data_IF_687229946459
#
_entry.id   IF_687229946459
#
_cell.length_a   1.000
_cell.length_b   1.000
_cell.length_c   1.000
_cell.angle_alpha   90.00
_cell.angle_beta   90.00
_cell.angle_gamma   90.00
#
_symmetry.space_group_name_H-M   'P 1'
#
loop_
_entity.id
_entity.type
_entity.pdbx_description
1 polymer ?
#
# COMPACT_ATOMS: atom_id res chain seq x y z
N UNK A 1 -2.19 18.19 11.53
CA UNK A 1 -3.85 18.35 11.16
C UNK A 1 -4.69 18.83 12.41
N UNK A 2 -5.95 19.61 11.91
CA UNK A 2 -6.50 19.92 13.14
C UNK A 2 -7.44 19.41 13.68
N UNK A 3 -7.51 19.48 15.00
CA UNK A 3 -8.29 18.76 15.57
C UNK A 3 -9.93 19.06 15.67
N UNK A 4 -10.77 17.85 15.22
CA UNK A 4 -12.21 17.92 14.87
C UNK A 4 -13.16 18.78 16.27
N UNK A 5 -13.69 19.67 15.62
CA UNK A 5 -14.83 20.66 16.56
C UNK A 5 -16.03 19.87 16.62
N UNK A 6 -16.33 18.89 16.20
CA UNK A 6 -17.08 17.84 17.18
C UNK A 6 -16.88 16.65 16.42
N UNK A 7 -17.93 15.55 17.31
CA UNK A 7 -17.84 14.29 17.07
C UNK A 7 -18.35 13.54 15.42
N UNK A 8 -19.35 14.02 14.75
CA UNK A 8 -19.32 14.18 13.74
C UNK A 8 -17.99 14.36 12.91
N UNK A 9 -17.61 15.73 13.07
CA UNK A 9 -16.22 16.02 11.88
C UNK A 9 -14.98 14.99 12.24
N UNK A 10 -15.27 14.63 13.89
CA UNK A 10 -14.18 13.64 13.96
C UNK A 10 -14.34 11.92 13.13
N UNK A 11 -15.60 11.88 13.17
CA UNK A 11 -16.03 10.23 12.65
C UNK A 11 -15.65 10.63 10.85
N UNK A 12 -16.28 11.40 10.47
CA UNK A 12 -15.99 12.01 8.53
C UNK A 12 -14.22 11.75 9.17
N UNK A 13 -13.64 12.59 9.40
CA UNK A 13 -11.83 12.50 9.50
C UNK A 13 -11.40 11.37 9.51
N UNK A 14 -11.76 10.51 10.43
CA UNK A 14 -11.44 9.79 10.47
C UNK A 14 -11.45 8.48 9.53
N UNK A 15 -12.39 8.27 8.88
CA UNK A 15 -12.74 7.89 7.39
C UNK A 15 -11.83 8.08 6.57
N UNK A 16 -11.65 9.67 6.21
CA UNK A 16 -10.93 9.65 4.91
C UNK A 16 -9.30 10.52 5.67
N UNK A 17 -8.84 9.58 6.56
CA UNK A 17 -7.70 10.62 6.92
C UNK A 17 -6.34 9.75 6.46
N UNK A 18 -6.81 8.77 5.82
CA UNK A 18 -5.65 7.60 4.69
C UNK A 18 -5.25 8.77 3.20
N UNK A 19 -6.41 9.52 3.23
CA UNK A 19 -5.98 10.28 1.34
C UNK A 19 -4.97 11.24 1.96
N UNK A 20 -4.50 11.37 3.29
CA UNK A 20 -3.42 12.59 3.40
C UNK A 20 -2.23 11.63 3.61
N UNK A 21 -2.39 10.22 3.47
CA UNK A 21 -0.86 9.34 3.50
C UNK A 21 0.30 9.97 2.71
N UNK A 22 -0.15 10.06 1.26
CA UNK A 22 0.90 10.52 0.55
C UNK A 22 1.28 11.80 0.80
N UNK A 23 0.69 12.67 1.08
CA UNK A 23 1.32 14.19 1.34
C UNK A 23 2.55 13.79 2.92
N UNK A 24 2.01 12.95 3.69
CA UNK A 24 2.59 12.71 4.89
C UNK A 24 3.98 11.90 4.74
N UNK A 25 3.76 10.50 3.56
CA UNK A 25 4.86 10.08 3.36
C UNK A 25 5.92 10.81 2.77
N UNK A 26 5.65 11.85 2.04
CA UNK A 26 6.83 12.62 1.26
C UNK A 26 7.88 13.66 2.36
N UNK A 27 6.07 13.95 2.93
CA UNK A 27 7.10 14.88 4.14
C UNK A 27 7.84 13.91 5.50
N UNK A 28 8.24 12.91 5.33
CA UNK A 28 8.24 11.49 6.31
C UNK A 28 9.31 11.19 5.54
N UNK A 29 9.57 11.14 4.42
CA UNK A 29 10.64 11.02 2.87
C UNK A 29 11.32 12.22 3.24
N UNK A 30 11.03 13.34 3.52
CA UNK A 30 12.04 14.63 3.18
C UNK A 30 12.78 14.54 4.86
N UNK A 31 12.16 14.35 5.95
CA UNK A 31 12.59 14.44 7.55
C UNK A 31 13.71 12.88 7.60
N UNK A 32 13.15 12.40 7.00
CA UNK A 32 14.21 10.70 6.98
C UNK A 32 15.88 11.32 6.78
N UNK A 33 15.91 12.12 5.67
CA UNK A 33 17.02 12.38 5.20
C UNK A 33 17.70 13.07 6.22
N UNK A 34 17.25 14.36 6.47
CA UNK A 34 17.50 15.10 7.70
C UNK A 34 17.89 14.19 8.96
N UNK A 35 17.19 13.84 9.22
CA UNK A 35 17.28 12.73 10.52
C UNK A 35 18.63 12.04 10.33
N UNK A 36 18.85 11.36 8.92
CA UNK A 36 20.26 10.35 8.83
C UNK A 36 21.48 11.21 9.14
N UNK A 37 21.42 12.62 8.19
CA UNK A 37 22.23 14.01 8.28
C UNK A 37 22.64 14.24 9.40
N UNK A 38 21.86 14.28 10.85
CA UNK A 38 22.15 14.66 12.06
C UNK A 38 22.49 13.61 12.63
N UNK A 39 22.86 12.31 11.96
CA UNK A 39 23.71 11.16 12.64
C UNK A 39 24.96 11.17 12.68
N UNK A 40 25.83 11.64 13.81
CA UNK A 40 27.58 11.73 13.64
C UNK A 40 28.33 10.26 13.02
N UNK A 41 27.18 9.04 13.45
CA UNK A 41 27.98 8.36 13.10
C UNK A 41 28.35 8.03 11.31
N UNK A 42 27.02 8.63 10.43
CA UNK A 42 27.59 9.16 9.07
C UNK A 42 28.48 10.10 8.20
N UNK A 43 28.91 10.95 9.39
CA UNK A 43 29.48 11.97 9.01
C UNK A 43 31.12 11.81 8.31
N UNK A 44 31.48 10.42 9.36
CA UNK A 44 33.09 10.19 7.89
C UNK A 44 32.94 9.72 6.95
N UNK A 45 31.70 9.27 6.65
CA UNK A 45 31.88 8.46 5.38
C UNK A 45 30.80 9.34 3.98
N UNK A 46 30.43 10.05 4.30
CA UNK A 46 29.69 11.26 3.71
C UNK A 46 28.48 12.11 4.11
N UNK A 47 27.58 12.42 3.28
CA UNK A 47 26.15 12.89 3.63
C UNK A 47 25.48 12.33 2.61
N UNK A 48 24.13 12.45 3.47
CA UNK A 48 23.10 11.78 3.03
C UNK A 48 22.22 12.64 1.75
N UNK A 49 21.97 12.04 0.81
CA UNK A 49 21.56 13.12 -0.64
C UNK A 49 20.24 12.51 -0.78
N UNK A 50 18.49 13.16 -0.96
CA UNK A 50 17.67 12.83 -1.68
C UNK A 50 17.97 12.41 -2.66
N UNK A 51 17.40 11.75 -3.28
CA UNK A 51 17.21 11.89 -5.29
C UNK A 51 15.70 11.88 -5.54
N UNK A 52 15.69 12.72 -6.11
CA UNK A 52 14.15 13.28 -6.74
C UNK A 52 13.64 12.52 -7.42
N UNK A 53 13.05 11.88 -8.12
CA UNK A 53 12.17 10.96 -8.89
C UNK A 53 13.25 10.09 -8.96
N UNK A 54 14.67 9.41 -9.14
CA UNK A 54 15.81 8.51 -9.06
C UNK A 54 15.36 7.81 -7.64
N UNK A 55 15.57 6.50 -8.14
CA UNK A 55 15.96 5.12 -6.97
C UNK A 55 17.50 4.88 -6.76
N UNK A 56 17.25 4.61 -5.85
CA UNK A 56 16.55 5.12 -4.82
C UNK A 56 16.14 5.93 -3.81
N UNK A 57 15.43 6.44 -3.26
CA UNK A 57 14.99 7.96 -2.70
C UNK A 57 15.92 8.19 -1.81
N UNK A 58 17.25 7.98 -1.20
CA UNK A 58 18.43 8.14 -0.86
C UNK A 58 19.55 7.78 -0.77
N UNK A 59 20.74 8.56 -1.13
CA UNK A 59 22.24 7.66 -1.17
C UNK A 59 23.19 8.48 0.14
N UNK A 60 24.05 7.80 0.34
CA UNK A 60 25.17 8.48 1.09
C UNK A 60 26.18 8.84 0.32
N UNK A 61 26.11 10.12 -0.01
CA UNK A 61 26.89 10.60 -1.25
C UNK A 61 28.42 10.55 -0.31
N UNK A 62 29.45 9.81 -0.43
CA UNK A 62 31.40 9.91 0.09
C UNK A 62 31.45 8.69 -0.02
N UNK A 63 32.68 7.99 0.87
CA UNK A 63 33.53 7.65 0.58
C UNK A 63 33.29 6.12 0.64
N UNK A 64 32.15 5.43 0.51
CA UNK A 64 31.58 4.04 0.67
C UNK A 64 31.40 3.34 -0.74
N UNK A 65 31.78 2.65 -1.56
CA UNK A 65 31.49 1.88 -2.60
C UNK A 65 31.44 0.23 -2.50
N UNK A 66 30.52 0.17 -2.98
CA UNK A 66 29.13 0.82 -4.07
C UNK A 66 28.94 1.77 -3.06
N UNK A 67 28.08 2.69 -3.42
CA UNK A 67 27.09 3.85 -2.54
C UNK A 67 26.12 2.99 -2.02
N UNK A 68 25.97 3.40 -0.74
CA UNK A 68 24.43 3.02 -0.06
C UNK A 68 23.43 3.70 -0.08
N UNK A 69 22.44 3.07 -0.11
CA UNK A 69 21.36 3.98 0.03
C UNK A 69 19.63 3.24 0.39
N UNK A 70 18.86 4.06 0.63
CA UNK A 70 17.22 3.64 1.23
C UNK A 70 16.21 4.30 0.22
N UNK A 71 15.69 3.33 0.12
CA UNK A 71 13.97 3.54 -0.39
C UNK A 71 13.43 3.62 0.74
N UNK A 72 12.64 4.65 1.15
CA UNK A 72 11.99 5.09 2.21
C UNK A 72 10.05 4.86 1.47
N UNK A 73 9.32 4.24 2.44
CA UNK A 73 8.33 3.55 2.52
C UNK A 73 7.70 3.96 3.92
N UNK A 74 6.95 5.45 3.92
CA UNK A 74 6.26 5.81 5.42
C UNK A 74 4.49 4.92 5.09
N UNK A 75 4.47 4.01 6.10
CA UNK A 75 3.30 3.36 6.37
C UNK A 75 2.31 3.96 7.42
N UNK A 76 1.13 4.25 6.83
CA UNK A 76 -0.21 4.41 8.01
C UNK A 76 -0.66 3.12 7.82
N UNK A 77 -0.45 2.72 9.06
CA UNK A 77 -1.02 1.12 9.48
C UNK A 77 -2.61 0.94 9.48
N UNK A 78 -3.12 2.25 9.84
CA UNK A 78 -4.51 2.10 10.02
C UNK A 78 -5.46 1.93 9.21
N UNK A 79 -5.06 2.48 7.50
CA UNK A 79 -5.93 2.56 6.14
C UNK A 79 -5.20 1.86 5.30
N UNK A 80 -3.68 1.71 5.40
CA UNK A 80 -3.22 1.19 4.17
C UNK A 80 -2.16 0.24 4.14
N UNK A 81 -1.91 -0.79 3.34
CA UNK A 81 -1.03 -1.71 2.93
C UNK A 81 -0.05 -1.35 2.80
N UNK A 82 1.27 -1.91 3.35
CA UNK A 82 2.43 -1.89 2.79
C UNK A 82 2.72 -2.71 0.77
N UNK A 83 3.13 -1.20 0.33
CA UNK A 83 2.87 -2.19 -1.08
C UNK A 83 4.17 -1.70 -2.06
N UNK A 84 5.01 -2.55 -2.30
CA UNK A 84 5.81 -1.94 -3.46
C UNK A 84 5.19 -2.00 -5.05
N UNK A 85 5.86 -0.95 -5.26
CA UNK A 85 5.33 -0.95 -7.28
C UNK A 85 6.30 -0.57 -8.18
N UNK A 86 7.42 -1.26 -7.60
CA UNK A 86 8.95 -1.86 -8.52
C UNK A 86 8.96 -2.95 -8.55
N UNK A 87 7.88 -3.11 -10.15
CA UNK A 87 8.16 -4.33 -10.70
C UNK A 87 9.81 -4.37 -11.69
N UNK A 88 9.78 -5.73 -11.48
CA UNK A 88 11.32 -6.39 -12.23
C UNK A 88 12.63 -5.20 -11.59
N UNK A 89 11.75 -5.04 -9.99
CA UNK A 89 12.89 -4.25 -9.14
C UNK A 89 14.39 -5.15 -8.39
N UNK A 90 14.35 -5.91 -8.93
CA UNK A 90 15.83 -7.10 -8.74
C UNK A 90 17.04 -6.12 -9.47
N UNK A 91 16.92 -6.00 -10.47
CA UNK A 91 17.39 -5.56 -11.44
C UNK A 91 18.21 -3.95 -11.31
N UNK A 92 17.46 -3.46 -9.83
CA UNK A 92 17.53 -1.75 -9.60
C UNK A 92 18.42 -2.30 -8.27
N UNK A 93 18.50 -3.70 -7.89
CA UNK A 93 19.18 -4.03 -6.05
C UNK A 93 20.40 -4.89 -6.92
N UNK A 94 21.28 -4.50 -8.02
CA UNK A 94 22.86 -5.23 -8.32
C UNK A 94 23.52 -5.60 -7.09
N UNK A 95 23.44 -4.55 -6.15
CA UNK A 95 24.05 -4.44 -5.48
C UNK A 95 23.46 -4.72 -3.78
N UNK A 96 23.95 -5.07 -2.85
CA UNK A 96 23.62 -5.52 -2.01
C UNK A 96 23.47 -3.77 -0.50
N UNK A 97 23.94 -2.71 -1.24
CA UNK A 97 24.19 -1.92 -0.43
C UNK A 97 23.23 -0.72 -0.70
N UNK A 98 21.95 -1.46 -1.19
CA UNK A 98 20.22 -0.38 -0.91
C UNK A 98 19.09 -1.39 0.01
N UNK A 99 19.04 -0.60 0.77
CA UNK A 99 17.72 -0.89 1.86
C UNK A 99 16.38 -0.53 1.74
N UNK A 100 15.16 -1.02 1.67
CA UNK A 100 14.07 -0.56 2.49
C UNK A 100 13.98 0.10 3.48
N UNK A 101 13.57 1.15 4.10
CA UNK A 101 12.95 1.73 5.48
C UNK A 101 11.73 1.58 5.37
N UNK A 102 11.11 1.14 6.41
CA UNK A 102 9.74 1.48 6.32
C UNK A 102 9.82 2.47 7.82
N UNK A 103 8.82 3.41 7.60
CA UNK A 103 8.61 3.99 8.82
C UNK A 103 6.81 3.79 9.13
N UNK A 104 6.41 3.36 10.27
CA UNK A 104 5.12 3.07 10.82
C UNK A 104 4.80 4.64 11.25
N UNK A 105 3.73 5.08 10.57
CA UNK A 105 2.92 6.44 11.35
C UNK A 105 2.12 6.62 11.82
N UNK A 106 1.40 7.31 13.14
CA UNK A 106 0.08 7.61 13.26
C UNK A 106 0.18 8.88 13.72
N UNK A 107 -1.00 9.76 13.44
CA UNK A 107 -1.45 10.71 13.96
C UNK A 107 -0.96 11.02 15.55
N UNK A 108 -0.23 12.06 16.20
CA UNK A 108 0.09 12.28 17.51
C UNK A 108 -1.19 11.90 18.54
N UNK A 109 -2.29 12.40 17.90
CA UNK A 109 -3.50 12.12 18.37
C UNK A 109 -4.31 11.31 17.20
N UNK A 110 -5.01 10.24 17.49
CA UNK A 110 -5.36 8.87 16.81
C UNK A 110 -5.85 9.26 15.19
N UNK A 111 -6.41 9.71 15.45
CA UNK A 111 -7.11 10.84 14.10
C UNK A 111 -6.85 12.40 13.33
N UNK A 112 -5.92 13.24 14.10
CA UNK A 112 -5.17 14.29 14.35
C UNK A 112 -4.05 14.57 14.61
N UNK A 113 -3.36 15.81 14.46
CA UNK A 113 -2.36 16.38 15.14
C UNK A 113 -0.96 15.90 14.31
N UNK A 114 0.14 15.75 14.63
CA UNK A 114 1.41 15.79 13.73
C UNK A 114 1.59 14.32 13.34
N UNK A 115 2.26 13.60 12.12
CA UNK A 115 2.96 12.76 12.46
C UNK A 115 4.03 12.16 13.43
N UNK A 116 3.45 10.61 14.14
CA UNK A 116 4.52 10.49 14.79
C UNK A 116 4.62 8.52 14.51
N UNK A 117 6.32 8.96 14.02
CA UNK A 117 6.70 7.47 13.73
C UNK A 117 6.53 6.65 15.51
N UNK A 118 5.70 5.85 14.93
CA UNK A 118 5.86 4.62 16.45
C UNK A 118 6.21 3.51 15.70
N UNK A 119 7.37 2.95 14.56
CA UNK A 119 8.02 1.78 14.73
C UNK A 119 8.62 2.09 13.21
N UNK A 120 10.28 1.84 13.26
CA UNK A 120 10.95 1.88 11.93
C UNK A 120 11.33 0.04 11.42
N UNK A 121 11.42 -0.07 10.67
CA UNK A 121 11.72 -1.56 10.18
C UNK A 121 12.78 -0.92 8.79
N UNK A 122 14.17 -2.39 8.95
CA UNK A 122 15.21 -1.77 8.06
C UNK A 122 14.95 -3.08 7.30
N UNK A 123 14.97 -3.40 6.22
CA UNK A 123 15.34 -4.71 4.97
C UNK A 123 16.13 -4.61 4.27
N UNK A 124 16.69 -5.47 3.60
CA UNK A 124 17.72 -5.25 2.30
C UNK A 124 16.55 -5.57 1.10
N UNK A 125 17.37 -4.47 0.30
CA UNK A 125 16.04 -4.17 -0.72
C UNK A 125 16.09 -5.44 -1.86
N UNK A 126 16.87 -5.66 -2.07
CA UNK A 126 17.35 -6.84 -3.34
C UNK A 126 16.45 -8.02 -2.27
N UNK A 127 16.05 -8.61 -1.28
CA UNK A 127 15.86 -9.71 -0.94
C UNK A 127 13.80 -9.27 -0.91
N UNK A 128 13.63 -8.05 -0.58
CA UNK A 128 12.05 -7.39 -0.45
C UNK A 128 11.92 -7.56 -1.60
N UNK A 129 12.56 -6.84 -2.74
CA UNK A 129 12.15 -6.98 -4.10
C UNK A 129 12.24 -8.74 -4.52
N UNK A 130 13.03 -8.89 -4.17
CA UNK A 130 12.83 -10.86 -4.68
C UNK A 130 11.32 -11.50 -4.28
N UNK A 131 11.28 -11.12 -2.84
CA UNK A 131 9.83 -11.55 -2.43
C UNK A 131 8.87 -10.89 -3.21
N UNK A 132 8.81 -9.72 -3.37
CA UNK A 132 7.39 -8.81 -4.60
C UNK A 132 7.61 -9.13 -5.60
N UNK A 133 8.72 -9.78 -6.18
CA UNK A 133 8.56 -10.36 -7.50
C UNK A 133 8.44 -11.79 -8.05
N UNK A 134 9.10 -12.63 -6.85
CA UNK A 134 7.60 -13.88 -6.99
C UNK A 134 6.51 -13.76 -6.65
N UNK A 135 6.34 -12.55 -5.67
CA UNK A 135 4.76 -12.67 -5.93
C UNK A 135 3.96 -12.16 -6.85
N UNK A 136 4.38 -11.07 -7.51
CA UNK A 136 3.48 -10.44 -9.02
C UNK A 136 3.80 -11.88 -9.71
N UNK A 137 4.82 -12.42 -9.94
CA UNK A 137 5.12 -13.64 -11.26
C UNK A 137 4.12 -14.64 -11.01
N UNK A 138 3.91 -14.61 -9.93
CA UNK A 138 2.87 -16.18 -9.48
C UNK A 138 1.53 -16.25 -9.01
N UNK A 139 1.14 -14.80 -9.10
CA UNK A 139 -0.29 -14.58 -9.03
C UNK A 139 -1.44 -15.23 -9.77
N UNK A 140 -2.28 -15.50 -9.43
CA UNK A 140 -3.41 -16.10 -10.28
C UNK A 140 -3.62 -14.98 -11.37
N UNK A 141 -4.72 -15.60 -12.47
CA UNK A 141 -4.94 -14.09 -13.90
C UNK A 141 -6.15 -14.39 -13.60
N UNK A 142 -6.95 -13.50 -14.04
CA UNK A 142 -8.11 -13.02 -14.14
C UNK A 142 -8.85 -12.49 -15.48
N UNK A 143 -10.09 -12.46 -15.83
CA UNK A 143 -10.44 -11.54 -16.94
C UNK A 143 -10.86 -10.35 -16.51
N UNK A 144 -11.04 -8.81 -16.67
CA UNK A 144 -11.42 -7.56 -16.34
C UNK A 144 -12.50 -7.19 -17.60
N UNK A 145 -13.97 -7.80 -16.84
CA UNK A 145 -15.09 -7.92 -17.47
C UNK A 145 -16.04 -6.67 -17.35
N UNK A 146 -15.13 -5.27 -17.80
CA UNK A 146 -16.07 -3.96 -17.95
C UNK A 146 -16.97 -3.65 -19.18
N UNK A 147 -17.99 -3.06 -18.36
CA UNK A 147 -18.18 -2.38 -17.21
C UNK A 147 -19.12 -3.34 -16.37
N UNK A 148 -19.45 -4.87 -16.88
CA UNK A 148 -20.69 -5.05 -15.78
C UNK A 148 -20.17 -5.90 -14.57
N UNK A 149 -18.79 -6.06 -14.46
CA UNK A 149 -17.79 -6.33 -13.52
C UNK A 149 -17.35 -5.42 -12.48
N UNK A 150 -17.78 -4.07 -12.28
CA UNK A 150 -17.74 -3.02 -11.46
C UNK A 150 -18.88 -3.16 -10.28
N UNK A 151 -20.09 -3.67 -10.94
CA UNK A 151 -21.14 -3.67 -9.45
C UNK A 151 -20.61 -4.63 -8.91
N UNK A 152 -20.36 -5.78 -9.27
CA UNK A 152 -20.38 -7.25 -9.07
C UNK A 152 -19.11 -7.92 -8.43
N UNK A 153 -17.84 -6.21 -8.20
CA UNK A 153 -16.74 -6.92 -7.29
C UNK A 153 -16.73 -6.56 -5.93
N UNK A 154 -17.44 -7.59 -5.61
CA UNK A 154 -18.02 -7.94 -4.21
C UNK A 154 -16.39 -8.14 -3.38
N UNK A 155 -15.11 -8.01 -3.86
CA UNK A 155 -14.00 -8.26 -3.23
C UNK A 155 -13.07 -7.12 -4.03
N UNK A 156 -12.38 -6.49 -3.39
CA UNK A 156 -11.42 -5.16 -3.81
C UNK A 156 -10.07 -6.31 -4.12
N UNK A 157 -10.45 -6.18 -5.93
CA UNK A 157 -9.74 -7.39 -6.49
C UNK A 157 -7.96 -6.42 -6.60
N UNK A 158 -8.12 -5.17 -6.04
CA UNK A 158 -6.89 -4.01 -5.95
C UNK A 158 -6.32 -4.33 -4.45
N UNK A 159 -6.62 -5.40 -3.42
CA UNK A 159 -6.17 -5.97 -2.32
C UNK A 159 -6.08 -7.42 -2.63
N UNK A 160 -5.95 -8.22 -3.48
CA UNK A 160 -5.38 -9.97 -3.94
C UNK A 160 -4.68 -9.70 -4.94
N UNK A 161 -3.86 -10.20 -4.64
CA UNK A 161 -2.81 -10.89 -5.52
C UNK A 161 -3.17 -11.66 -6.77
N UNK A 162 -3.27 -10.49 -7.49
CA UNK A 162 -3.89 -10.97 -9.11
C UNK A 162 -3.74 -10.47 -10.08
N UNK A 163 -3.14 -10.84 -11.64
CA UNK A 163 -3.38 -10.20 -12.69
C UNK A 163 -4.85 -9.68 -13.59
N UNK A 164 -5.08 -9.20 -13.64
CA UNK A 164 -6.07 -8.89 -14.49
C UNK A 164 -5.79 -8.11 -15.70
N UNK A 165 -6.42 -9.60 -16.56
CA UNK A 165 -6.55 -9.25 -18.19
C UNK A 165 -7.49 -8.22 -18.93
N UNK A 166 -7.07 -7.38 -19.33
CA UNK A 166 -8.08 -5.93 -20.68
C UNK A 166 -7.85 -6.69 -21.70
N UNK A 167 -9.12 -6.81 -22.47
CA UNK A 167 -9.65 -7.10 -23.67
C UNK A 167 -9.26 -5.46 -24.73
N UNK A 168 -8.35 -5.73 -25.91
CA UNK A 168 -7.64 -4.47 -26.37
C UNK A 168 -7.79 -4.75 -28.17
N UNK A 169 -9.08 -5.83 -28.51
CA UNK A 169 -8.92 -6.02 -29.65
C UNK A 169 -10.09 -5.61 -30.53
N UNK A 170 -10.68 -5.73 -31.85
CA UNK A 170 -11.59 -4.95 -32.41
C UNK A 170 -12.89 -6.05 -31.78
N UNK A 171 -14.18 -5.32 -32.06
CA UNK A 171 -15.75 -5.67 -31.39
C UNK A 171 -15.70 -6.69 -31.81
N UNK A 172 -15.81 -7.33 -33.04
CA UNK A 172 -15.61 -8.90 -34.19
C UNK A 172 -14.21 -9.57 -33.05
N UNK A 173 -13.43 -9.55 -33.11
CA UNK A 173 -12.82 -10.24 -32.30
C UNK A 173 -13.13 -10.33 -30.25
N UNK A 174 -13.78 -9.10 -30.12
CA UNK A 174 -14.74 -9.15 -28.59
C UNK A 174 -15.74 -10.34 -28.28
N UNK A 175 -16.16 -10.22 -29.62
CA UNK A 175 -17.53 -10.97 -30.03
C UNK A 175 -17.35 -12.39 -29.79
N UNK A 176 -16.11 -13.22 -30.69
CA UNK A 176 -15.55 -13.85 -30.54
C UNK A 176 -15.32 -14.72 -29.34
N UNK A 177 -14.47 -13.83 -28.30
CA UNK A 177 -13.38 -14.09 -27.12
C UNK A 177 -14.34 -14.06 -26.28
N UNK A 178 -15.76 -13.27 -25.86
CA UNK A 178 -17.11 -13.10 -25.08
C UNK A 178 -17.67 -14.96 -25.32
N UNK A 179 -18.06 -15.18 -26.82
CA UNK A 179 -18.41 -16.51 -27.25
C UNK A 179 -18.02 -17.86 -26.35
N UNK A 180 -16.81 -17.56 -26.33
CA UNK A 180 -15.55 -18.60 -25.62
C UNK A 180 -15.61 -18.75 -24.39
N UNK A 181 -15.64 -17.77 -23.07
CA UNK A 181 -15.61 -17.05 -21.78
C UNK A 181 -16.94 -17.67 -21.61
N UNK A 182 -18.07 -17.20 -22.24
CA UNK A 182 -19.70 -17.88 -21.94
C UNK A 182 -19.77 -19.11 -22.05
N UNK A 183 -18.96 -19.62 -23.12
CA UNK A 183 -19.15 -21.44 -23.22
C UNK A 183 -18.16 -22.21 -21.81
N UNK A 184 -17.30 -21.32 -21.01
CA UNK A 184 -17.04 -21.91 -19.33
C UNK A 184 -18.35 -21.73 -18.52
N UNK A 185 -18.96 -21.30 -18.78
CA UNK A 185 -20.69 -21.19 -17.67
C UNK A 185 -20.57 -20.21 -16.44
N UNK A 186 -20.54 -20.50 -15.55
CA UNK A 186 -20.48 -19.74 -14.57
C UNK A 186 -19.34 -19.39 -14.09
N UNK A 187 -18.32 -20.00 -14.40
CA UNK A 187 -16.83 -19.96 -14.42
C UNK A 187 -16.25 -18.66 -14.85
N UNK A 188 -16.84 -18.51 -16.20
CA UNK A 188 -16.09 -17.76 -17.20
C UNK A 188 -16.28 -16.32 -16.44
N UNK A 189 -17.43 -15.86 -15.64
CA UNK A 189 -17.68 -14.48 -15.18
C UNK A 189 -16.81 -14.54 -13.20
N UNK A 190 -17.45 -15.76 -12.70
CA UNK A 190 -16.68 -15.58 -11.80
C UNK A 190 -14.53 -15.75 -11.58
N UNK A 191 -14.40 -15.13 -10.88
CA UNK A 191 -12.79 -15.27 -10.53
C UNK A 191 -12.43 -16.31 -9.58
N UNK A 192 -12.07 -17.28 -10.10
CA UNK A 192 -12.03 -18.54 -9.37
C UNK A 192 -10.22 -19.28 -9.79
N UNK A 193 -9.65 -18.96 -8.90
CA UNK A 193 -7.80 -19.18 -9.42
C UNK A 193 -7.48 -20.79 -9.05
N UNK A 194 -8.55 -21.28 -9.99
CA UNK A 194 -8.33 -23.26 -9.85
C UNK A 194 -7.34 -23.11 -11.07
N UNK A 195 -6.90 -24.38 -11.44
CA UNK A 195 -6.06 -24.42 -12.11
C UNK A 195 -6.73 -24.95 -14.00
N UNK A 196 -7.94 -24.95 -13.83
CA UNK A 196 -8.63 -25.43 -14.64
C UNK A 196 -8.70 -24.04 -15.45
N UNK A 197 -9.41 -22.89 -14.99
CA UNK A 197 -9.64 -21.82 -15.20
C UNK A 197 -8.73 -20.88 -15.38
N UNK A 198 -7.17 -21.09 -15.15
CA UNK A 198 -5.86 -20.68 -15.57
C UNK A 198 -5.44 -20.83 -16.63
N UNK A 199 -5.96 -22.63 -16.58
CA UNK A 199 -5.54 -23.18 -18.16
C UNK A 199 -6.51 -22.13 -19.10
N UNK A 200 -7.89 -22.44 -18.97
CA UNK A 200 -8.48 -21.72 -20.15
C UNK A 200 -8.22 -20.13 -20.71
N UNK A 201 -7.83 -19.39 -19.50
CA UNK A 201 -7.12 -18.00 -19.54
C UNK A 201 -6.10 -17.94 -20.44
N UNK A 202 -5.07 -18.85 -20.30
CA UNK A 202 -3.63 -18.74 -20.58
C UNK A 202 -4.39 -19.06 -22.29
N UNK A 203 -4.89 -19.63 -22.91
CA UNK A 203 -5.44 -20.08 -23.96
C UNK A 203 -6.10 -18.95 -24.87
N UNK A 204 -7.04 -18.37 -23.96
CA UNK A 204 -8.01 -17.08 -24.14
C UNK A 204 -6.96 -15.81 -24.89
N UNK A 205 -6.06 -15.54 -24.17
CA UNK A 205 -4.92 -14.90 -24.32
C UNK A 205 -3.76 -15.04 -24.94
N UNK A 206 -3.78 -16.06 -25.41
CA UNK A 206 -2.82 -16.40 -26.99
C UNK A 206 -3.54 -16.57 -27.75
N UNK A 207 -4.63 -16.54 -28.24
CA UNK A 207 -5.74 -16.63 -29.07
C UNK A 207 -6.25 -14.89 -29.12
N UNK A 208 -6.72 -14.31 -28.97
CA UNK A 208 -6.61 -12.66 -28.50
C UNK A 208 -6.36 -12.15 -28.22
N UNK A 209 -6.47 -10.59 -28.51
CA UNK A 209 -5.50 -9.68 -28.33
C UNK A 209 -6.24 -8.77 -26.61
N UNK A 210 -5.39 -9.47 -25.61
CA UNK A 210 -5.55 -9.50 -23.75
C UNK A 210 -3.87 -9.05 -23.59
N UNK A 211 -4.31 -7.82 -22.80
CA UNK A 211 -2.81 -7.15 -21.97
C UNK A 211 -2.99 -7.01 -20.49
N UNK A 212 -1.96 -7.44 -19.87
CA UNK A 212 -2.06 -7.09 -18.42
C UNK A 212 -2.61 -5.87 -17.93
N UNK A 213 -3.79 -5.63 -17.05
CA UNK A 213 -4.05 -4.24 -16.67
C UNK A 213 -2.96 -4.11 -15.32
N UNK A 214 -2.72 -3.23 -15.59
CA UNK A 214 -1.09 -2.80 -14.77
C UNK A 214 -2.02 -2.23 -13.39
N UNK A 215 -3.44 -1.97 -13.56
CA UNK A 215 -4.22 -1.17 -12.60
C UNK A 215 -4.08 -2.22 -11.64
N UNK A 216 -4.45 -3.57 -12.18
CA UNK A 216 -5.27 -4.55 -11.49
C UNK A 216 -3.63 -4.95 -11.29
N UNK A 217 -3.14 -5.04 -11.35
CA UNK A 217 -1.49 -6.22 -11.28
C UNK A 217 -0.55 -4.82 -10.42
N UNK A 218 -1.10 -4.04 -10.07
CA UNK A 218 -0.38 -3.63 -9.09
C UNK A 218 -0.44 -3.17 -7.67
N UNK A 219 -1.33 -3.88 -7.15
CA UNK A 219 -1.51 -4.37 -5.97
C UNK A 219 -0.91 -5.70 -5.38
N UNK A 220 0.32 -5.60 -5.31
CA UNK A 220 0.82 -6.56 -5.32
C UNK A 220 1.99 -6.26 -3.43
N UNK A 221 1.27 -6.93 -2.56
CA UNK A 221 1.80 -6.79 -1.14
C UNK A 221 3.14 -7.81 -0.99
N UNK A 222 4.05 -6.91 -0.36
CA UNK A 222 5.15 -7.52 0.16
C UNK A 222 5.15 -8.51 0.99
N UNK A 223 5.22 -9.98 0.88
CA UNK A 223 5.26 -10.82 1.84
C UNK A 223 6.46 -11.56 1.79
N UNK A 224 7.08 -10.63 2.98
CA UNK A 224 8.93 -11.06 3.56
C UNK A 224 8.75 -11.46 4.91
N UNK A 225 9.48 -11.85 5.54
CA UNK A 225 9.20 -12.25 6.85
C UNK A 225 9.41 -11.05 8.04
N UNK A 226 10.55 -10.53 7.03
CA UNK A 226 10.86 -9.20 8.04
C UNK A 226 9.61 -8.02 8.24
N UNK A 227 9.05 -8.02 7.17
CA UNK A 227 7.95 -6.62 7.11
C UNK A 227 6.91 -7.30 7.62
N UNK A 228 6.73 -8.80 7.38
CA UNK A 228 5.22 -9.04 8.27
C UNK A 228 5.33 -9.33 9.64
N UNK A 229 6.56 -9.56 9.77
CA UNK A 229 6.99 -9.55 11.55
C UNK A 229 6.98 -7.99 12.09
N UNK A 230 7.17 -7.10 11.56
CA UNK A 230 7.28 -5.68 11.69
C UNK A 230 5.64 -5.20 11.63
N UNK A 231 5.15 -5.49 11.00
CA UNK A 231 3.57 -5.57 10.52
C UNK A 231 2.77 -6.02 11.77
N UNK A 232 3.30 -7.33 12.23
CA UNK A 232 2.47 -8.02 13.44
C UNK A 232 2.76 -7.24 14.54
N UNK A 233 3.78 -6.68 14.79
CA UNK A 233 4.37 -5.81 16.26
C UNK A 233 3.89 -4.23 16.50
N UNK A 234 3.32 -4.14 14.70
CA UNK A 234 3.44 -2.39 14.98
C UNK A 234 1.40 -2.73 15.42
N UNK A 235 0.55 -3.79 15.16
CA UNK A 235 -0.65 -3.70 15.01
C UNK A 235 -1.23 -4.34 16.37
N UNK A 236 0.03 -4.92 17.00
CA UNK A 236 -0.09 -5.45 18.50
C UNK A 236 0.06 -4.28 19.24
N UNK A 237 0.66 -2.58 19.02
CA UNK A 237 0.38 -1.69 19.84
C UNK A 237 -0.38 -1.00 20.51
N UNK A 238 -0.46 -0.79 21.17
CA UNK A 238 -1.72 0.27 22.29
C UNK A 238 -1.30 1.69 22.07
N UNK A 239 -2.75 1.62 21.31
CA UNK A 239 -3.00 3.46 21.36
C UNK A 239 -4.49 3.93 21.39
N UNK A 240 -4.64 4.87 22.70
CA UNK A 240 -5.46 5.23 23.01
C UNK A 240 -6.81 4.03 23.09
N UNK A 241 -6.27 3.32 23.92
CA UNK A 241 -7.48 2.13 24.99
C UNK A 241 -7.20 1.10 23.85
N UNK A 242 -7.02 1.08 22.63
CA UNK A 242 -7.05 -0.08 21.63
C UNK A 242 -5.80 -0.24 20.83
N UNK A 243 -5.81 -1.44 20.62
CA UNK A 243 -4.45 -2.11 19.57
C UNK A 243 -4.65 -1.41 18.15
N UNK A 244 -3.93 -0.80 17.32
CA UNK A 244 -3.75 -0.71 15.84
C UNK A 244 -4.49 -1.05 14.99
N UNK A 245 -4.31 -2.55 15.17
CA UNK A 245 -5.34 -3.77 14.18
C UNK A 245 -6.61 -3.27 14.76
N UNK A 246 -7.49 -3.27 16.20
CA UNK A 246 -8.50 -3.08 16.66
C UNK A 246 -8.78 -1.48 15.78
N UNK A 247 -8.38 -0.48 15.88
CA UNK A 247 -8.60 0.98 15.32
C UNK A 247 -8.71 1.00 13.76
N UNK A 248 -7.54 -0.20 13.07
CA UNK A 248 -7.89 -0.33 11.75
C UNK A 248 -9.19 -0.91 11.22
N UNK A 249 -9.31 -1.90 12.26
CA UNK A 249 -10.84 -2.80 12.04
C UNK A 249 -12.22 -1.92 12.50
N UNK A 250 -12.05 -1.34 13.21
CA UNK A 250 -12.86 -0.02 13.62
C UNK A 250 -13.44 1.13 12.36
N UNK A 251 -12.23 1.31 12.00
CA UNK A 251 -12.47 2.60 11.43
C UNK A 251 -12.68 2.37 9.95
N UNK A 252 -12.52 0.83 9.70
CA UNK A 252 -12.82 0.22 8.44
C UNK A 252 -14.17 0.06 8.25
N UNK A 253 -14.70 0.23 9.71
CA UNK A 253 -16.36 -0.88 9.58
C UNK A 253 -17.39 0.35 8.87
N UNK A 254 -18.18 -0.40 8.12
CA UNK A 254 -19.36 0.39 7.84
C UNK A 254 -20.30 0.87 8.70
N UNK A 255 -20.55 0.21 10.22
CA UNK A 255 -20.64 0.76 11.78
C UNK A 255 -20.44 1.66 11.92
N UNK A 256 -21.18 2.95 11.67
CA UNK A 256 -21.06 4.22 12.32
C UNK A 256 -21.16 4.15 14.02
N UNK A 257 -21.77 3.32 14.69
CA UNK A 257 -21.65 3.12 16.25
C UNK A 257 -20.75 2.93 16.77
N UNK A 258 -19.52 1.94 16.10
CA UNK A 258 -18.67 1.27 16.66
C UNK A 258 -17.26 2.20 16.19
N UNK A 259 -17.76 3.60 15.50
CA UNK A 259 -16.67 4.58 14.77
C UNK A 259 -17.03 5.58 16.09
N UNK A 260 -18.18 6.31 15.85
CA UNK A 260 -18.56 6.83 17.39
C UNK A 260 -18.24 6.47 18.86
N UNK A 261 -18.28 5.61 18.96
CA UNK A 261 -17.69 4.71 20.42
C UNK A 261 -16.17 4.76 20.42
N UNK A 262 -15.55 4.30 19.34
CA UNK A 262 -14.29 4.89 19.18
C UNK A 262 -13.66 6.21 19.13
N UNK A 263 -14.58 7.04 18.67
CA UNK A 263 -13.98 8.35 18.56
C UNK A 263 -13.96 9.09 20.13
N UNK A 264 -14.90 8.44 21.00
CA UNK A 264 -15.69 9.13 22.51
C UNK A 264 -14.63 8.30 23.19
N UNK A 265 -13.69 7.36 23.29
CA UNK A 265 -12.90 6.96 23.82
C UNK A 265 -11.36 7.52 23.60
N UNK A 266 -11.22 8.50 22.63
CA UNK A 266 -10.25 10.09 22.21
C UNK A 266 -10.53 11.29 22.86
N UNK A 267 -11.79 11.27 23.86
CA UNK A 267 -12.02 12.36 24.31
C UNK A 267 -12.84 13.57 23.65
N UNK A 268 -13.18 13.39 22.43
CA UNK A 268 -13.34 14.68 21.74
C UNK A 268 -15.05 14.61 21.99
N UNK A 269 -15.14 15.81 22.55
CA UNK A 269 -16.66 16.35 22.44
C UNK A 269 -16.94 17.33 21.62
N UNK A 270 -18.88 17.40 21.60
CA UNK A 270 -18.76 18.58 20.65
C UNK A 270 -18.33 19.89 21.26
N UNK A 271 -17.43 20.61 20.69
CA UNK A 271 -17.17 22.27 20.77
C UNK A 271 -17.87 22.83 19.91
N UNK A 272 -18.63 23.89 20.72
CA UNK A 272 -19.27 24.75 20.42
C UNK A 272 -18.43 25.37 18.69
N UNK A 273 -19.19 26.22 18.47
CA UNK A 273 -18.43 26.98 17.52
C UNK A 273 -18.00 27.79 17.47
N UNK A 274 -18.07 28.06 18.48
CA UNK A 274 -16.61 29.29 19.43
C UNK A 274 -14.82 28.93 18.72
N UNK A 275 -14.54 28.25 18.91
CA UNK A 275 -13.11 27.64 18.51
C UNK A 275 -12.48 27.72 17.26
N UNK A 276 -13.13 28.34 16.72
CA UNK A 276 -12.85 28.29 15.28
C UNK A 276 -12.12 29.58 14.62
N UNK A 277 -12.03 30.40 15.16
CA UNK A 277 -11.08 31.90 15.07
C UNK A 277 -10.56 32.19 16.59
N UNK A 278 -8.95 31.25 16.62
CA UNK A 278 -7.67 31.56 17.00
C UNK A 278 -6.35 30.69 15.98
#
# INVERSE_FOLDING_TARGET
MAKPVSVEAAVNLAKVISKLSPLLGNMIEFNTVEVLNSKNEFHKFGKWIRQDLMFPDTILKGSISPTPGFEIKAWFPMATEITARFKDSQNHFVNDNTFVIMLAWLPDHMIYGKPKIIGVCVASGKLVAAARDLHYHKPPNYLVLEPEDTKQRTRNLQQTNTNGYKFQGSSSQLLQAAKLVKAWGVGGRDYKPTPDYQARLRQLISRYPYRLDTNYAKMDRIQHDVIESFKEEIGKKQFFGMTVNRWKWTLASKNNSAIYKAVELLGIKDSGAAELVQ
#
